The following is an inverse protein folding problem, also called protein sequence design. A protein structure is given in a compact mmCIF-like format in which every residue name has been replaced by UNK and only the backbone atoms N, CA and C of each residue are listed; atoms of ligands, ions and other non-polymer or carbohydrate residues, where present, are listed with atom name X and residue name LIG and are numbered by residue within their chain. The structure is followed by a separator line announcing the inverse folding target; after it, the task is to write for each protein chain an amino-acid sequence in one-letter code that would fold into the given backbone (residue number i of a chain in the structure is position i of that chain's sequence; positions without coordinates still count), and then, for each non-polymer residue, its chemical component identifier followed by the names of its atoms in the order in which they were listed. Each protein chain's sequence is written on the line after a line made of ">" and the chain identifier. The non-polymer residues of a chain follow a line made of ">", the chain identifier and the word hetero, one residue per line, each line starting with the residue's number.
data_IF_785442263823
#
_entry.id   IF_785442263823
#
_cell.length_a   1.000
_cell.length_b   1.000
_cell.length_c   1.000
_cell.angle_alpha   90.00
_cell.angle_beta   90.00
_cell.angle_gamma   90.00
#
_symmetry.space_group_name_H-M   'P 1'
#
loop_
_entity.id
_entity.type
_entity.pdbx_description
1 polymer ?
#
# COMPACT_ATOMS: atom_id res chain seq x y z
N UNK A 1 7.31 -15.16 8.77
CA UNK A 1 6.66 -14.71 8.08
C UNK A 1 6.28 -13.35 8.70
N UNK A 2 6.86 -12.09 7.65
CA UNK A 2 6.57 -10.93 8.66
C UNK A 2 5.43 -10.87 8.98
N UNK A 3 4.56 -10.10 10.24
CA UNK A 3 3.14 -10.19 10.67
C UNK A 3 2.82 -8.97 11.09
N UNK A 4 3.87 -8.17 11.99
CA UNK A 4 3.47 -6.64 12.04
C UNK A 4 4.37 -5.74 11.61
N UNK A 5 4.40 -4.80 11.25
CA UNK A 5 5.41 -3.40 11.11
C UNK A 5 5.13 -2.04 11.62
N UNK A 6 4.26 -2.42 13.53
CA UNK A 6 4.51 -1.34 13.97
C UNK A 6 5.69 -0.63 14.24
N UNK A 7 5.38 0.41 14.80
CA UNK A 7 7.23 1.50 14.59
C UNK A 7 7.68 1.65 13.48
N UNK A 8 7.08 1.26 12.04
CA UNK A 8 7.48 1.43 10.77
C UNK A 8 7.88 3.10 10.66
N UNK A 9 7.14 3.91 11.04
CA UNK A 9 7.18 5.65 11.25
C UNK A 9 8.95 5.90 11.56
N UNK A 10 9.29 5.14 12.38
CA UNK A 10 10.69 5.35 12.76
C UNK A 10 11.54 5.44 12.11
N UNK A 11 11.53 5.23 10.81
CA UNK A 11 12.40 4.82 9.62
C UNK A 11 11.87 5.99 9.12
N UNK A 12 12.49 7.59 9.35
CA UNK A 12 12.24 8.50 8.56
C UNK A 12 12.78 8.76 7.16
N UNK A 13 14.37 7.77 7.05
CA UNK A 13 14.55 7.94 5.81
C UNK A 13 14.60 6.86 4.46
N UNK A 14 13.35 6.00 5.05
CA UNK A 14 13.10 4.99 4.30
C UNK A 14 12.52 5.16 3.07
N UNK A 15 13.34 4.30 2.07
CA UNK A 15 13.12 4.53 0.27
C UNK A 15 12.04 3.58 -0.15
N UNK A 16 12.59 2.17 0.35
CA UNK A 16 12.06 1.08 -0.09
C UNK A 16 11.37 0.37 0.87
N UNK A 17 10.23 -0.20 0.78
CA UNK A 17 9.29 -0.96 1.22
C UNK A 17 8.58 -1.93 0.68
N UNK A 18 9.07 -3.18 0.83
CA UNK A 18 8.34 -4.50 0.08
C UNK A 18 7.76 -5.34 0.98
N UNK A 19 6.34 -5.74 1.20
CA UNK A 19 5.53 -6.04 1.65
C UNK A 19 4.07 -7.24 1.21
N UNK A 20 4.42 -7.34 -0.23
CA UNK A 20 3.77 -8.18 -1.26
C UNK A 20 3.60 -9.76 -0.69
N UNK A 21 4.46 -10.02 -0.23
CA UNK A 21 4.00 -11.38 -0.04
C UNK A 21 4.59 -11.84 1.78
N UNK A 22 3.93 -10.89 2.42
CA UNK A 22 3.43 -10.83 3.82
C UNK A 22 2.44 -10.95 4.16
N UNK A 23 2.37 -11.66 5.05
CA UNK A 23 1.12 -11.56 6.04
C UNK A 23 0.72 -10.15 7.22
N UNK A 24 1.34 -9.06 6.80
CA UNK A 24 0.87 -7.83 7.48
C UNK A 24 -0.37 -7.65 7.42
N UNK A 25 -1.23 -6.94 8.75
CA UNK A 25 -2.42 -6.70 8.68
C UNK A 25 -2.51 -5.10 8.68
N UNK A 26 -3.02 -4.58 7.66
CA UNK A 26 -3.38 -3.26 7.31
C UNK A 26 -3.86 -2.69 8.33
N UNK A 27 -4.14 -2.75 9.18
CA UNK A 27 -5.08 -1.99 10.01
C UNK A 27 -5.04 -0.59 10.24
N UNK A 28 -6.06 0.15 10.77
CA UNK A 28 -6.16 2.01 10.60
C UNK A 28 -4.32 2.61 11.43
N UNK A 29 -3.62 2.41 12.29
CA UNK A 29 -2.26 2.62 13.00
C UNK A 29 -1.30 2.09 12.05
N UNK A 30 -1.66 0.95 11.21
CA UNK A 30 -0.45 0.80 10.61
C UNK A 30 -0.29 1.80 9.03
N UNK A 31 -1.52 1.86 8.45
CA UNK A 31 -2.04 2.50 7.37
C UNK A 31 -1.17 4.26 7.49
N UNK A 32 -1.26 4.55 8.85
CA UNK A 32 -0.84 6.03 9.34
C UNK A 32 0.32 5.60 9.15
N UNK A 33 1.28 4.81 10.03
CA UNK A 33 2.40 4.55 10.02
C UNK A 33 3.43 4.80 8.48
N UNK A 34 2.61 3.86 7.42
CA UNK A 34 3.03 4.28 6.14
C UNK A 34 3.25 5.38 5.59
N UNK A 35 1.99 6.10 5.62
CA UNK A 35 1.87 7.67 5.71
C UNK A 35 2.81 8.81 6.33
N UNK A 36 3.40 8.36 7.15
CA UNK A 36 4.36 9.33 8.28
C UNK A 36 5.31 9.55 6.77
N UNK A 37 5.92 8.21 6.34
CA UNK A 37 7.07 7.71 5.67
C UNK A 37 7.27 9.06 4.52
N UNK A 38 7.61 9.87 4.59
CA UNK A 38 7.86 11.33 4.14
C UNK A 38 9.12 10.71 2.61
N UNK A 39 9.78 10.33 2.56
CA UNK A 39 10.78 10.14 1.69
C UNK A 39 10.26 8.35 0.76
N UNK A 40 9.49 7.75 1.37
CA UNK A 40 9.19 6.37 0.57
C UNK A 40 8.78 6.71 -0.76
N UNK A 41 9.39 5.85 -1.57
CA UNK A 41 9.78 6.21 -3.26
C UNK A 41 9.04 4.77 -3.76
N UNK A 42 9.40 3.80 -3.37
CA UNK A 42 8.98 2.33 -3.30
C UNK A 42 8.60 1.74 -2.19
N UNK A 43 6.92 1.19 -3.23
CA UNK A 43 6.02 0.47 -2.10
C UNK A 43 5.67 -0.74 -2.98
N UNK A 44 5.89 -1.57 -2.12
CA UNK A 44 4.65 -3.16 -2.73
C UNK A 44 4.14 -3.59 -1.91
N UNK A 45 2.76 -3.73 -1.89
CA UNK A 45 2.03 -4.20 -0.88
C UNK A 45 1.01 -4.92 -0.97
N UNK A 46 0.67 -6.43 -0.30
CA UNK A 46 0.01 -7.46 -0.37
C UNK A 46 -1.54 -7.18 0.64
N UNK A 47 -2.50 -6.50 -0.03
CA UNK A 47 -4.05 -6.06 0.86
C UNK A 47 -4.99 -7.66 1.01
N UNK A 48 -5.31 -7.93 2.10
CA UNK A 48 -6.15 -9.16 1.86
C UNK A 48 -7.70 -9.18 2.25
N UNK A 49 -8.29 -7.79 2.68
CA UNK A 49 -9.62 -7.40 2.88
C UNK A 49 -10.08 -6.17 1.91
N UNK A 50 -11.14 -6.08 1.85
CA UNK A 50 -11.84 -4.67 1.05
C UNK A 50 -11.34 -3.14 2.04
N UNK A 51 -11.51 -3.27 3.34
CA UNK A 51 -11.67 -2.49 4.55
C UNK A 51 -10.19 -2.04 4.23
N UNK A 52 -8.71 -2.97 3.85
CA UNK A 52 -7.45 -2.30 4.18
C UNK A 52 -7.59 -1.72 2.71
N UNK A 53 -8.07 -2.35 1.63
CA UNK A 53 -7.87 -2.05 -0.06
C UNK A 53 -8.32 -0.68 0.01
N UNK A 54 -9.85 -0.07 0.66
CA UNK A 54 -10.59 1.37 0.76
C UNK A 54 -9.33 2.10 1.20
N UNK A 55 -8.76 2.12 2.55
CA UNK A 55 -7.86 2.93 3.20
C UNK A 55 -6.61 3.08 2.26
N UNK A 56 -6.11 1.83 1.64
CA UNK A 56 -5.11 2.11 0.90
C UNK A 56 -5.28 2.85 -0.27
N UNK A 57 -6.50 2.98 -0.89
CA UNK A 57 -7.16 3.74 -2.28
C UNK A 57 -7.22 5.18 -1.57
N UNK A 58 -7.91 4.92 -0.42
CA UNK A 58 -7.84 6.94 -0.19
C UNK A 58 -6.57 7.46 0.18
N UNK A 59 -5.24 7.10 -0.14
CA UNK A 59 -4.79 7.70 0.45
C UNK A 59 -3.82 7.85 -1.00
N UNK A 60 -3.76 9.12 -1.22
CA UNK A 60 -3.30 9.87 -2.50
C UNK A 60 -1.68 9.39 -2.51
N UNK A 61 -0.71 9.49 -1.37
CA UNK A 61 0.54 9.68 -1.16
C UNK A 61 0.83 8.10 -1.17
N UNK A 62 0.19 7.03 -0.82
CA UNK A 62 0.45 5.20 -0.22
C UNK A 62 0.62 5.39 -2.77
N UNK A 63 -0.62 5.44 -2.76
CA UNK A 63 -0.48 5.33 -4.27
C UNK A 63 0.19 5.70 -5.32
N UNK A 64 0.80 7.00 -4.89
CA UNK A 64 1.94 7.60 -5.25
C UNK A 64 2.94 6.89 -5.37
N UNK A 65 3.31 6.22 -4.23
CA UNK A 65 4.78 5.53 -4.04
C UNK A 65 4.60 4.17 -4.44
N UNK A 66 3.41 3.94 -4.53
CA UNK A 66 3.06 1.87 -4.86
C UNK A 66 3.17 1.48 -6.28
N UNK A 67 4.51 0.54 -6.56
CA UNK A 67 4.90 0.02 -7.24
C UNK A 67 4.04 -1.12 -8.30
N UNK A 68 3.56 -2.08 -7.02
CA UNK A 68 3.11 -3.23 -6.91
C UNK A 68 1.84 -3.43 -5.99
N UNK A 69 0.24 -3.39 -6.19
CA UNK A 69 -0.72 -4.04 -5.05
C UNK A 69 -1.24 -5.42 -5.48
N UNK A 70 -0.67 -5.78 -4.38
CA UNK A 70 -1.66 -7.74 -5.15
C UNK A 70 -3.19 -7.26 -3.63
N UNK A 71 -4.17 -7.82 -4.39
CA UNK A 71 -5.18 -7.59 -3.85
C UNK A 71 -5.59 -9.77 -3.95
N UNK A 72 -5.83 -10.29 -2.44
CA UNK A 72 -6.51 -11.22 -2.42
C UNK A 72 -7.37 -11.36 -1.56
N UNK A 73 -8.82 -12.27 -2.40
CA UNK A 73 -9.73 -12.24 -1.34
C UNK A 73 -10.55 -10.94 -1.61
N UNK A 74 -10.31 -9.62 -2.19
CA UNK A 74 -10.96 -8.24 -2.41
C UNK A 74 -11.70 -8.39 -3.28
N UNK A 75 -12.95 -8.05 -3.34
CA UNK A 75 -14.29 -7.78 -4.89
C UNK A 75 -13.82 -6.51 -5.15
N UNK A 76 -12.86 -6.19 -6.03
CA UNK A 76 -12.71 -5.17 -6.55
C UNK A 76 -14.19 -4.71 -7.36
N UNK A 77 -15.07 -4.24 -7.14
CA UNK A 77 -16.28 -3.82 -8.04
C UNK A 77 -15.69 -2.67 -8.95
N UNK A 78 -15.65 -3.20 -9.79
CA UNK A 78 -15.19 -2.69 -11.46
C UNK A 78 -16.46 -1.57 -11.54
N UNK A 79 -16.03 0.00 -10.99
CA UNK A 79 -16.84 1.03 -11.24
C UNK A 79 -15.74 1.12 -12.33
N UNK A 80 -16.44 1.58 -13.48
CA UNK A 80 -16.16 1.65 -14.96
C UNK A 80 -15.14 3.48 -14.71
N UNK A 81 -14.25 3.57 -13.71
CA UNK A 81 -13.23 4.96 -13.30
C UNK A 81 -11.92 4.38 -13.78
N UNK A 82 -11.48 4.89 -14.64
CA UNK A 82 -10.25 4.55 -15.00
C UNK A 82 -9.20 4.95 -14.33
N UNK A 83 -9.09 4.12 -13.09
CA UNK A 83 -7.94 4.51 -11.64
C UNK A 83 -6.64 3.92 -12.17
N UNK A 84 -6.27 2.92 -13.26
CA UNK A 84 -4.96 2.32 -13.28
C UNK A 84 -4.67 3.25 -14.53
N UNK A 85 -5.13 4.69 -15.61
CA UNK A 85 -4.25 5.06 -16.53
C UNK A 85 -3.46 5.72 -16.03
N UNK A 86 -2.30 5.92 -14.46
CA UNK A 86 -1.56 6.76 -14.15
C UNK A 86 -0.44 5.44 -14.29
N UNK A 87 -0.34 4.32 -14.57
CA UNK A 87 0.53 3.45 -14.55
C UNK A 87 1.28 3.27 -15.65
N UNK A 88 1.18 3.53 -16.52
CA UNK A 88 1.47 3.77 -18.04
C UNK A 88 3.09 3.69 -18.12
N UNK A 89 3.62 3.91 -16.70
CA UNK A 89 5.13 4.62 -16.97
C UNK A 89 6.14 3.31 -16.39
N UNK A 90 5.69 1.95 -16.74
CA UNK A 90 6.60 0.88 -16.93
C UNK A 90 7.28 0.50 -17.85
N UNK A 91 8.48 0.88 -17.90
CA UNK A 91 9.83 0.92 -18.84
C UNK A 91 10.81 0.27 -18.23
#
# INVERSE_FOLDING_TARGET
>A
RLSSIVGISALLKLKVLKLQRSSVSYGVDTMEELQVLEHLEILTIGVNSDSDLDRFLSSHKLMRCTQALVTVGCELESSDVSVFAGMEKLR
#
